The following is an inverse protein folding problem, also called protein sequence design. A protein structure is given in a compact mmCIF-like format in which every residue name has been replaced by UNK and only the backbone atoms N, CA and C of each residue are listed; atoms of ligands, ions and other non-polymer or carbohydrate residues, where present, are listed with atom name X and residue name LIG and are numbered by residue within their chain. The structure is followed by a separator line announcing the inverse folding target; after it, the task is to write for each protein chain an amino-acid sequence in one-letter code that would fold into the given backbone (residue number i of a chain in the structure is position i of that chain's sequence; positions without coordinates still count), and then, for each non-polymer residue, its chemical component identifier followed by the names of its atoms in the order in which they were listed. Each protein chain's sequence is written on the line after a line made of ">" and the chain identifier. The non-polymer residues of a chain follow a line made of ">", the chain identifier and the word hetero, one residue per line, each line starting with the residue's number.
data_IF_365620631403
#
_entry.id   IF_365620631403
#
_cell.length_a   1.000
_cell.length_b   1.000
_cell.length_c   1.000
_cell.angle_alpha   90.00
_cell.angle_beta   90.00
_cell.angle_gamma   90.00
#
_symmetry.space_group_name_H-M   'P 1'
#
loop_
_entity.id
_entity.type
_entity.pdbx_description
1 polymer ?
#
# COMPACT_ATOMS: atom_id res chain seq x y z
N UNK A 1 15.64 -6.99 22.45
CA UNK A 1 14.99 -6.21 21.93
C UNK A 1 15.59 -5.76 20.55
N UNK A 2 14.83 -6.36 19.29
CA UNK A 2 14.59 -6.02 17.80
C UNK A 2 14.26 -4.56 18.15
N UNK A 3 15.36 -3.15 17.74
CA UNK A 3 14.97 -1.85 16.77
C UNK A 3 14.40 -1.97 15.73
N UNK A 4 12.90 -0.80 16.29
CA UNK A 4 12.09 -0.40 14.83
C UNK A 4 12.79 -0.05 14.04
N UNK A 5 12.40 -0.65 12.48
CA UNK A 5 12.81 0.65 11.34
C UNK A 5 12.03 1.83 11.45
N UNK A 6 12.91 2.96 10.81
CA UNK A 6 12.53 3.93 10.65
C UNK A 6 11.09 4.01 9.62
N UNK A 7 10.06 4.91 9.61
CA UNK A 7 8.80 5.15 8.85
C UNK A 7 8.98 4.91 7.45
N UNK A 8 10.51 6.09 7.02
CA UNK A 8 10.73 6.26 5.78
C UNK A 8 11.23 4.82 5.52
N UNK A 9 11.90 3.90 6.00
CA UNK A 9 12.66 2.91 5.64
C UNK A 9 11.57 1.53 4.76
N UNK A 10 10.23 1.74 6.07
CA UNK A 10 9.56 1.24 5.61
C UNK A 10 8.28 1.20 4.57
N UNK A 11 8.02 2.57 4.13
CA UNK A 11 7.60 3.21 2.90
C UNK A 11 8.63 2.90 1.71
N UNK A 12 9.67 2.76 1.58
CA UNK A 12 10.45 2.90 0.75
C UNK A 12 10.21 0.89 0.10
N UNK A 13 9.81 0.21 0.83
CA UNK A 13 9.85 -1.19 1.23
C UNK A 13 8.38 -1.37 0.89
N UNK A 14 7.73 -0.68 1.38
CA UNK A 14 6.24 -1.00 0.41
C UNK A 14 6.04 -0.55 -0.66
N UNK A 15 6.94 0.97 -0.85
CA UNK A 15 6.61 1.15 -2.17
C UNK A 15 7.20 0.57 -3.24
N UNK A 16 8.34 -0.50 -3.40
CA UNK A 16 9.40 -1.40 -4.10
C UNK A 16 8.29 -2.36 -4.38
N UNK A 17 7.76 -2.66 -2.92
CA UNK A 17 7.01 -4.19 -3.33
C UNK A 17 5.15 -4.12 -3.88
N UNK A 18 4.49 -3.07 -3.74
CA UNK A 18 3.55 -2.49 -4.37
C UNK A 18 3.81 -2.22 -5.60
N UNK A 19 4.94 -1.74 -6.20
CA UNK A 19 5.17 -1.82 -7.52
C UNK A 19 5.49 -2.72 -7.86
N UNK A 20 6.16 -3.72 -7.47
CA UNK A 20 6.60 -4.81 -8.05
C UNK A 20 5.08 -5.72 -7.91
N UNK A 21 4.23 -5.38 -7.58
CA UNK A 21 3.25 -6.56 -7.14
C UNK A 21 2.04 -6.26 -8.20
N UNK A 22 2.00 -4.78 -8.63
CA UNK A 22 1.39 -4.15 -9.31
C UNK A 22 1.98 -4.28 -11.06
N UNK A 23 3.22 -4.74 -10.97
CA UNK A 23 3.65 -5.16 -12.52
C UNK A 23 2.74 -6.35 -13.03
N UNK A 24 2.00 -5.46 -14.27
CA UNK A 24 1.11 -6.24 -15.36
C UNK A 24 0.05 -5.57 -14.58
N UNK A 25 -0.83 -5.09 -13.65
CA UNK A 25 -2.10 -4.77 -13.50
C UNK A 25 -1.73 -3.13 -14.63
N UNK A 26 -2.91 -2.89 -15.45
CA UNK A 26 -3.46 -1.88 -16.38
C UNK A 26 -4.39 -1.02 -15.54
N UNK A 27 -3.72 -0.29 -14.60
CA UNK A 27 -4.70 1.16 -14.24
C UNK A 27 -4.68 1.92 -15.03
N UNK A 28 -5.71 2.44 -15.24
CA UNK A 28 -6.39 3.72 -16.37
C UNK A 28 -5.56 5.25 -15.67
N UNK A 29 -4.91 5.73 -16.48
CA UNK A 29 -4.22 7.02 -16.08
C UNK A 29 -5.55 8.42 -15.36
N UNK A 30 -6.67 7.99 -15.53
CA UNK A 30 -7.88 8.77 -15.27
C UNK A 30 -7.52 8.27 -13.64
N UNK A 31 -7.63 7.56 -13.20
CA UNK A 31 -6.85 6.24 -11.83
C UNK A 31 -5.90 6.63 -11.22
N UNK A 32 -5.22 6.90 -12.26
CA UNK A 32 -4.05 6.56 -11.63
C UNK A 32 -3.77 8.73 -11.08
N UNK A 33 -4.50 9.37 -11.33
CA UNK A 33 -4.24 10.92 -10.81
C UNK A 33 -5.13 11.14 -9.46
N UNK A 34 -6.26 10.24 -9.33
CA UNK A 34 -6.54 10.14 -8.10
C UNK A 34 -6.27 8.82 -7.08
N UNK A 35 -4.92 8.26 -7.01
CA UNK A 35 -4.31 7.64 -6.12
C UNK A 35 -4.36 8.44 -4.69
N UNK A 36 -4.31 7.97 -3.76
CA UNK A 36 -3.82 8.34 -2.16
C UNK A 36 -3.47 7.26 -1.84
N UNK A 37 -2.45 7.41 -0.92
CA UNK A 37 -1.38 6.52 0.22
C UNK A 37 -2.52 6.99 1.49
N UNK A 38 -2.64 5.86 2.06
CA UNK A 38 -3.19 6.19 3.98
C UNK A 38 -1.96 5.24 4.40
N UNK A 39 -1.76 4.92 5.87
CA UNK A 39 -0.81 4.37 6.42
C UNK A 39 -1.02 4.47 7.58
N UNK A 40 -0.80 3.51 8.56
CA UNK A 40 -1.33 3.54 9.68
C UNK A 40 -0.46 1.92 10.49
N UNK A 41 -0.31 2.17 11.85
CA UNK A 41 0.48 0.56 12.33
C UNK A 41 -0.49 0.17 13.19
N UNK A 42 -0.16 -1.06 13.02
CA UNK A 42 -1.06 -2.28 13.46
C UNK A 42 -0.22 -3.10 14.34
N UNK A 43 -0.26 -3.42 15.75
CA UNK A 43 0.57 -4.19 16.16
C UNK A 43 2.45 -4.26 15.80
N UNK A 44 2.78 -4.98 15.57
CA UNK A 44 4.01 -4.79 15.11
C UNK A 44 4.39 -4.93 13.82
N UNK A 45 3.44 -4.04 13.01
CA UNK A 45 3.15 -4.13 11.47
C UNK A 45 2.67 -2.50 11.08
N UNK A 46 3.71 -1.85 10.16
CA UNK A 46 2.61 -1.14 9.15
C UNK A 46 2.36 -1.56 8.05
N UNK A 47 0.87 -0.86 8.17
CA UNK A 47 -0.28 -0.73 6.77
C UNK A 47 0.26 0.30 6.14
N UNK A 48 0.42 0.22 4.71
CA UNK A 48 -0.21 0.94 4.04
C UNK A 48 -0.78 0.96 2.71
N UNK A 49 -1.88 1.31 2.35
CA UNK A 49 -2.89 1.36 1.40
C UNK A 49 -3.03 2.57 0.42
N UNK A 50 -2.56 2.00 -1.25
CA UNK A 50 -2.96 2.88 -2.24
C UNK A 50 -4.67 2.61 -2.52
N UNK A 51 -5.01 4.24 -2.68
CA UNK A 51 -6.57 3.66 -3.18
C UNK A 51 -6.86 5.03 -3.75
N UNK A 52 -7.80 4.37 -4.44
CA UNK A 52 -8.85 5.64 -5.26
C UNK A 52 -9.71 6.68 -4.59
N UNK A 53 -9.28 7.82 -4.27
CA UNK A 53 -9.72 9.02 -3.19
C UNK A 53 -11.09 9.27 -3.82
N UNK A 54 -12.36 9.27 -3.52
CA UNK A 54 -13.70 9.36 -4.20
C UNK A 54 -14.52 10.55 -3.20
N UNK A 55 -15.34 11.34 -3.34
CA UNK A 55 -16.01 12.57 -2.65
C UNK A 55 -16.96 11.34 -1.70
N UNK A 56 -17.10 10.45 -1.98
CA UNK A 56 -17.71 9.85 -0.94
C UNK A 56 -17.09 8.40 -0.20
N UNK A 57 -16.96 8.11 0.68
CA UNK A 57 -16.06 7.01 2.07
C UNK A 57 -16.55 5.98 1.53
N UNK A 58 -17.73 5.57 1.12
CA UNK A 58 -18.75 4.31 0.61
C UNK A 58 -18.22 4.03 -0.51
N UNK A 59 -17.11 4.46 -1.58
CA UNK A 59 -16.70 4.36 -3.07
C UNK A 59 -15.31 4.36 -3.45
N UNK A 60 -14.46 4.19 -1.71
CA UNK A 60 -13.37 4.27 -1.89
C UNK A 60 -12.85 3.09 -2.60
N UNK A 61 -11.83 2.98 -3.68
CA UNK A 61 -11.54 1.58 -3.98
C UNK A 61 -10.37 0.93 -3.91
N UNK A 62 -9.95 0.06 -2.98
CA UNK A 62 -8.78 -0.28 -3.07
C UNK A 62 -7.71 -0.81 -3.56
N UNK A 63 -7.16 -0.55 -4.47
CA UNK A 63 -6.00 -0.50 -5.18
C UNK A 63 -4.90 -2.08 -4.99
N UNK A 64 -4.25 -1.79 -4.06
CA UNK A 64 -3.07 -2.47 -3.06
C UNK A 64 -3.22 -1.98 -1.47
N UNK A 65 -2.93 -3.12 -0.96
CA UNK A 65 -2.10 -3.47 0.90
C UNK A 65 -1.32 -3.74 1.02
N UNK A 66 -0.01 -2.85 1.48
CA UNK A 66 1.26 -3.83 1.34
C UNK A 66 1.41 -3.65 3.26
N UNK A 67 1.66 -5.05 3.86
CA UNK A 67 1.70 -4.83 5.65
C UNK A 67 3.02 -5.43 5.96
N UNK A 68 3.89 -4.56 6.56
CA UNK A 68 5.09 -4.88 6.69
C UNK A 68 5.21 -4.59 8.30
N UNK A 69 6.26 -5.79 8.65
CA UNK A 69 7.05 -5.68 9.92
C UNK A 69 8.00 -4.82 10.38
N UNK A 70 7.45 -3.79 11.25
CA UNK A 70 8.86 -2.84 12.00
C UNK A 70 9.62 -3.48 12.42
N UNK A 71 10.08 -4.61 12.76
CA UNK A 71 11.13 -5.05 13.33
C UNK A 71 12.31 -5.72 12.41
N UNK A 72 11.69 -6.28 11.09
CA UNK A 72 12.55 -7.59 10.46
C UNK A 72 11.96 -6.91 8.64
N UNK A 73 11.38 -6.14 8.25
CA UNK A 73 10.99 -5.69 7.28
C UNK A 73 10.08 -6.79 6.08
N UNK A 74 10.34 -8.23 6.67
CA UNK A 74 8.94 -8.75 6.19
C UNK A 74 7.78 -8.31 5.94
N UNK A 75 7.33 -8.42 4.91
CA UNK A 75 6.08 -7.88 3.84
C UNK A 75 5.35 -8.65 2.90
N UNK A 76 4.13 -8.41 3.13
CA UNK A 76 2.95 -8.94 2.11
C UNK A 76 2.38 -8.01 1.30
N UNK A 77 2.30 -8.01 0.03
CA UNK A 77 1.43 -7.78 -0.52
C UNK A 77 -0.22 -7.93 -1.35
N UNK A 78 -1.04 -6.97 -1.17
CA UNK A 78 -2.66 -8.02 -1.48
C UNK A 78 -2.73 -7.08 -2.84
N UNK A 79 -3.38 -7.14 -3.79
CA UNK A 79 -3.64 -6.03 -5.06
C UNK A 79 -4.89 -6.76 -5.14
N UNK A 80 -5.61 -5.42 -4.96
CA UNK A 80 -7.14 -5.68 -5.05
C UNK A 80 -8.30 -4.50 -6.27
N UNK A 81 -7.14 -4.42 -6.67
CA UNK A 81 -7.30 -3.63 -8.33
C UNK A 81 -7.81 -5.07 -8.92
N UNK A 82 -8.68 -5.28 -9.95
CA UNK A 82 -8.99 -5.86 -10.96
C UNK A 82 -9.38 -5.07 -12.17
N UNK A 83 -9.00 -5.44 -13.04
CA UNK A 83 -8.87 -5.01 -14.84
C UNK A 83 -10.33 -4.69 -15.67
N UNK A 84 -11.72 -4.86 -14.40
CA UNK A 84 -12.74 -4.80 -15.41
C UNK A 84 -12.91 -3.84 -16.12
#
# INVERSE_FOLDING_TARGET
>A
MSKAMKLTQLQEIARQKTRQALEGHKIPREIQQKLALEMWPEGDDWIFELFVSSESPENVIVVARAVINKFNGSSSVTVLWSDE
#
